data_IF_618760219742
#
_entry.id   IF_618760219742
#
_cell.length_a   1.000
_cell.length_b   1.000
_cell.length_c   1.000
_cell.angle_alpha   90.00
_cell.angle_beta   90.00
_cell.angle_gamma   90.00
#
_symmetry.space_group_name_H-M   'P 1'
#
loop_
_entity.id
_entity.type
_entity.pdbx_description
1 polymer ?
#
# COMPACT_ATOMS: atom_id res chain seq x y z
N UNK A 1 -19.34 26.19 18.70
CA UNK A 1 -19.56 25.54 17.85
C UNK A 1 -20.20 26.58 16.46
N UNK A 2 -19.63 26.54 15.25
CA UNK A 2 -20.52 28.04 14.42
C UNK A 2 -21.68 26.94 13.79
N UNK A 3 -22.55 27.59 13.63
CA UNK A 3 -23.88 27.47 13.15
C UNK A 3 -23.25 27.15 11.49
N UNK A 4 -22.52 27.27 10.84
CA UNK A 4 -22.32 26.59 9.73
C UNK A 4 -21.79 24.98 9.86
N UNK A 5 -21.18 25.11 10.69
CA UNK A 5 -20.34 23.42 10.76
C UNK A 5 -21.49 22.64 11.20
N UNK A 6 -23.18 22.80 11.93
CA UNK A 6 -23.92 22.10 11.96
C UNK A 6 -24.80 21.75 11.13
N UNK A 7 -24.78 22.37 9.88
CA UNK A 7 -25.25 22.27 8.44
C UNK A 7 -24.77 21.33 7.50
N UNK A 8 -23.23 21.30 7.85
CA UNK A 8 -22.42 20.08 7.01
C UNK A 8 -22.72 18.89 6.92
N UNK A 9 -23.68 18.14 8.04
CA UNK A 9 -24.05 16.57 7.92
C UNK A 9 -25.19 16.80 7.18
N UNK A 10 -25.88 17.65 7.22
CA UNK A 10 -27.21 17.75 7.06
C UNK A 10 -26.90 17.60 4.56
N UNK A 11 -26.28 18.49 4.96
CA UNK A 11 -25.55 18.59 3.29
C UNK A 11 -24.81 17.16 2.82
N UNK A 12 -24.01 16.49 3.38
CA UNK A 12 -23.23 15.60 3.50
C UNK A 12 -24.55 13.77 3.46
N UNK A 13 -26.11 14.25 3.58
CA UNK A 13 -27.09 13.39 3.40
C UNK A 13 -27.06 13.16 1.79
N UNK A 14 -27.18 14.47 1.06
CA UNK A 14 -27.35 14.32 -0.53
C UNK A 14 -26.05 13.40 -0.66
N UNK A 15 -24.81 13.43 -0.56
CA UNK A 15 -24.05 13.26 -1.15
C UNK A 15 -23.88 11.99 -0.85
N UNK A 16 -23.93 11.48 0.30
CA UNK A 16 -24.27 9.97 0.58
C UNK A 16 -25.05 9.37 -0.12
N UNK A 17 -26.11 9.74 -0.56
CA UNK A 17 -27.86 9.70 -1.41
C UNK A 17 -26.95 8.76 -2.95
N UNK A 18 -26.23 9.72 -3.25
CA UNK A 18 -25.33 9.50 -4.76
C UNK A 18 -24.39 9.07 -4.34
N UNK A 19 -23.78 8.15 -3.34
CA UNK A 19 -22.85 6.97 -3.20
C UNK A 19 -21.69 7.21 -3.07
N UNK A 20 -21.32 8.15 -2.06
CA UNK A 20 -19.94 8.29 -1.86
C UNK A 20 -19.18 7.27 -1.24
N UNK A 21 -18.05 7.10 -2.07
CA UNK A 21 -16.80 5.69 -2.14
C UNK A 21 -16.25 6.33 -0.75
N UNK A 22 -16.67 7.00 0.15
CA UNK A 22 -15.99 7.08 1.45
C UNK A 22 -16.66 6.43 2.63
N UNK A 23 -17.96 6.35 2.57
CA UNK A 23 -19.03 6.04 3.11
C UNK A 23 -18.97 4.72 3.62
N UNK A 24 -19.24 4.57 4.65
CA UNK A 24 -19.19 2.85 5.22
C UNK A 24 -17.45 2.85 5.42
N UNK A 25 -16.31 3.23 5.00
CA UNK A 25 -14.62 2.86 5.72
C UNK A 25 -14.97 3.06 6.63
N UNK A 26 -15.58 3.77 7.53
CA UNK A 26 -15.84 4.33 9.28
C UNK A 26 -16.13 3.63 9.77
N UNK A 27 -17.56 2.70 9.24
CA UNK A 27 -17.96 1.75 10.01
C UNK A 27 -17.83 0.51 9.55
N UNK A 28 -16.40 0.11 8.98
CA UNK A 28 -15.69 -0.68 9.07
C UNK A 28 -14.23 -0.77 9.41
N UNK A 29 -14.00 0.16 9.99
CA UNK A 29 -12.95 0.45 10.53
C UNK A 29 -12.56 1.08 11.81
N UNK A 30 -12.33 0.84 12.39
CA UNK A 30 -12.05 1.39 13.83
C UNK A 30 -10.47 2.37 14.36
N UNK A 31 -10.69 3.48 13.48
CA UNK A 31 -9.87 4.14 13.05
C UNK A 31 -8.91 4.26 15.09
N UNK A 32 -9.62 4.32 15.59
CA UNK A 32 -9.00 4.51 17.54
C UNK A 32 -7.82 3.29 17.77
N UNK A 33 -8.52 2.17 17.15
CA UNK A 33 -7.35 1.14 17.37
C UNK A 33 -6.04 1.40 16.69
N UNK A 34 -6.04 2.13 15.76
CA UNK A 34 -4.46 2.83 15.77
C UNK A 34 -3.86 3.67 16.19
N UNK A 35 -4.55 4.25 16.86
CA UNK A 35 -3.81 5.39 17.92
C UNK A 35 -2.27 4.37 18.74
N UNK A 36 -2.65 3.26 19.59
CA UNK A 36 -1.69 2.66 20.30
C UNK A 36 -0.29 2.55 19.03
N UNK A 37 -0.18 2.59 17.78
CA UNK A 37 0.73 2.49 17.12
C UNK A 37 1.63 3.36 16.51
N UNK A 38 0.39 4.62 17.17
CA UNK A 38 0.84 6.06 16.64
C UNK A 38 1.49 7.10 17.87
N UNK A 39 1.39 6.42 18.87
CA UNK A 39 1.32 6.92 20.12
C UNK A 39 3.11 8.18 20.46
N UNK A 40 3.63 6.83 19.36
CA UNK A 40 5.04 7.86 19.72
C UNK A 40 5.98 9.00 18.38
N UNK A 41 4.41 8.97 17.97
CA UNK A 41 4.49 9.81 16.26
C UNK A 41 5.56 11.44 16.92
N UNK A 42 5.50 11.46 17.51
CA UNK A 42 5.46 13.18 17.85
C UNK A 42 6.55 12.59 19.49
N UNK A 43 7.67 13.60 19.15
CA UNK A 43 8.76 13.67 20.35
C UNK A 43 8.81 15.09 21.33
N UNK A 44 7.59 16.20 20.75
CA UNK A 44 8.09 17.30 21.23
C UNK A 44 6.63 17.57 22.18
N UNK A 45 6.27 16.56 22.82
CA UNK A 45 5.44 16.53 24.12
C UNK A 45 6.18 16.79 25.29
N UNK A 46 6.58 18.07 25.53
CA UNK A 46 7.49 18.69 26.76
C UNK A 46 7.06 19.46 27.06
N UNK A 47 7.42 19.59 28.35
CA UNK A 47 6.72 21.24 29.14
C UNK A 47 7.26 22.42 28.77
N UNK A 48 7.91 22.71 27.47
CA UNK A 48 8.61 23.75 26.80
C UNK A 48 7.73 24.74 25.83
N UNK A 49 6.25 24.28 26.50
CA UNK A 49 5.82 24.61 25.18
C UNK A 49 5.81 24.43 23.88
N UNK A 50 4.54 24.85 22.65
CA UNK A 50 4.96 24.89 21.07
C UNK A 50 3.89 24.78 20.72
N UNK A 51 3.81 24.64 19.29
CA UNK A 51 2.00 24.29 18.86
C UNK A 51 1.59 22.68 18.31
N UNK A 52 0.49 22.90 19.53
CA UNK A 52 0.32 21.58 19.50
C UNK A 52 0.32 20.30 18.40
N UNK A 53 0.52 19.67 18.43
CA UNK A 53 0.42 18.14 17.56
C UNK A 53 -1.10 18.20 16.44
N UNK A 54 -1.42 17.92 15.45
CA UNK A 54 -1.91 17.35 14.77
C UNK A 54 -2.68 15.95 15.50
N UNK A 55 -3.46 15.22 15.70
CA UNK A 55 -4.08 13.95 15.90
C UNK A 55 -3.09 12.89 14.93
N UNK A 56 -2.64 12.36 15.02
CA UNK A 56 -2.13 11.45 14.02
C UNK A 56 -3.32 10.27 13.37
N UNK A 57 -4.23 9.91 14.42
CA UNK A 57 -5.70 9.43 13.28
C UNK A 57 -5.55 10.30 11.63
N UNK A 58 -6.16 11.63 12.42
CA UNK A 58 -6.23 12.59 11.33
C UNK A 58 -5.33 12.50 10.01
N UNK A 59 -4.21 13.06 10.50
CA UNK A 59 -2.95 12.77 9.91
C UNK A 59 -3.43 11.75 8.88
N UNK A 60 -3.22 10.23 9.65
CA UNK A 60 -3.53 9.01 8.84
C UNK A 60 -4.79 9.12 7.43
N UNK A 61 -5.33 9.55 8.09
CA UNK A 61 -7.13 9.68 7.47
C UNK A 61 -6.66 10.61 5.96
N UNK A 62 -6.04 11.33 6.52
CA UNK A 62 -5.77 12.72 5.40
C UNK A 62 -4.86 11.23 4.15
N UNK A 63 -3.71 11.26 4.57
CA UNK A 63 -2.87 10.57 3.83
C UNK A 63 -3.55 8.87 2.82
N UNK A 64 -4.68 8.61 3.77
CA UNK A 64 -5.23 7.52 2.80
C UNK A 64 -6.55 8.48 1.54
N UNK A 65 -6.92 9.48 1.67
CA UNK A 65 -7.65 10.36 1.16
C UNK A 65 -6.25 10.95 0.05
N UNK A 66 -5.21 11.42 0.10
CA UNK A 66 -4.41 11.80 -0.55
C UNK A 66 -4.02 10.74 -1.76
N UNK A 67 -4.14 9.09 -1.31
CA UNK A 67 -3.66 8.18 -1.87
C UNK A 67 -4.80 7.66 -2.60
N UNK A 68 -6.00 7.85 -2.08
CA UNK A 68 -7.49 7.01 -2.50
C UNK A 68 -7.82 7.83 -3.60
N UNK A 69 -7.46 9.39 -3.62
CA UNK A 69 -7.59 10.37 -4.92
C UNK A 69 -6.78 10.48 -5.66
N UNK A 70 -5.35 9.88 -5.20
CA UNK A 70 -4.25 10.25 -6.16
C UNK A 70 -3.61 12.35 -6.21
N UNK A 71 -3.89 12.12 -5.16
CA UNK A 71 -3.35 14.34 -5.02
C UNK A 71 -2.29 14.24 -4.41
N UNK A 72 -1.21 15.72 -5.14
CA UNK A 72 -0.49 15.66 -4.55
C UNK A 72 -0.62 16.59 -3.44
N UNK A 73 0.30 17.08 -2.55
CA UNK A 73 0.63 17.51 -1.11
C UNK A 73 -0.20 18.93 -1.40
N UNK A 74 0.14 20.01 -2.52
CA UNK A 74 -0.93 21.33 -2.52
C UNK A 74 -2.48 20.47 -2.44
N UNK A 75 -2.67 19.74 -3.64
CA UNK A 75 -4.11 19.51 -3.58
C UNK A 75 -4.82 18.72 -2.51
N UNK A 76 -4.09 18.05 -1.80
CA UNK A 76 -5.19 17.14 -0.63
C UNK A 76 -4.77 18.40 0.49
N UNK A 77 -3.82 19.55 0.40
CA UNK A 77 -4.01 20.60 1.52
C UNK A 77 -5.52 21.29 1.14
N UNK A 78 -5.77 21.54 -0.11
CA UNK A 78 -6.43 22.74 -0.83
C UNK A 78 -8.38 21.52 -0.11
N UNK A 79 -8.02 20.32 -1.12
CA UNK A 79 -9.28 19.25 -1.11
C UNK A 79 -10.15 19.32 0.10
N UNK A 80 -9.22 19.11 1.05
CA UNK A 80 -9.41 18.41 2.91
C UNK A 80 -10.38 19.83 3.20
N UNK A 81 -9.98 20.82 2.47
CA UNK A 81 -11.09 22.11 2.73
C UNK A 81 -12.10 22.33 1.95
N UNK A 82 -12.06 22.17 1.27
CA UNK A 82 -13.03 21.84 0.07
C UNK A 82 -14.45 20.67 0.09
N UNK A 83 -13.88 19.81 0.04
CA UNK A 83 -14.82 18.46 -0.24
C UNK A 83 -16.37 18.11 1.01
N UNK A 84 -17.15 18.69 0.96
CA UNK A 84 -17.82 18.22 1.79
C UNK A 84 -17.47 16.54 2.68
N UNK A 85 -17.72 15.70 1.69
CA UNK A 85 -16.89 14.28 1.83
C UNK A 85 -15.88 14.01 2.53
N UNK A 86 -14.86 14.15 2.23
CA UNK A 86 -13.69 14.67 3.38
C UNK A 86 -13.89 15.39 4.80
N UNK A 87 -14.29 16.39 5.23
CA UNK A 87 -14.55 16.90 5.84
C UNK A 87 -15.51 15.99 6.30
N UNK A 88 -16.10 15.37 6.55
CA UNK A 88 -16.76 14.32 6.95
C UNK A 88 -16.36 12.95 7.26
N UNK A 89 -15.41 12.58 6.15
CA UNK A 89 -14.76 11.07 6.66
C UNK A 89 -13.37 11.72 7.86
N UNK A 90 -12.96 13.22 7.60
CA UNK A 90 -11.88 13.56 8.42
C UNK A 90 -13.07 13.70 10.04
N UNK A 91 -14.33 13.92 10.58
CA UNK A 91 -14.84 14.25 11.03
C UNK A 91 -15.05 15.30 11.38
N UNK A 92 -15.41 16.26 10.24
CA UNK A 92 -15.09 17.97 10.78
C UNK A 92 -14.22 18.44 11.82
N UNK A 93 -12.76 18.08 11.23
CA UNK A 93 -11.89 19.18 12.54
C UNK A 93 -11.70 20.58 12.53
N UNK A 94 -11.57 21.01 13.92
CA UNK A 94 -11.89 22.46 13.72
C UNK A 94 -10.50 23.04 13.00
N UNK A 95 -9.19 22.12 13.20
CA UNK A 95 -7.92 22.62 12.50
C UNK A 95 -7.28 21.37 11.26
N UNK A 96 -7.42 22.54 10.49
CA UNK A 96 -6.66 21.31 9.33
C UNK A 96 -4.92 22.01 8.96
N UNK A 97 -4.12 20.72 8.81
CA UNK A 97 -3.17 20.54 8.63
C UNK A 97 -2.62 21.45 6.80
N UNK A 98 -1.29 22.22 6.77
CA UNK A 98 -0.95 22.79 5.66
C UNK A 98 0.07 21.44 4.90
N UNK A 99 0.07 21.18 3.92
CA UNK A 99 1.36 20.73 2.85
C UNK A 99 2.22 19.80 3.16
N UNK A 100 3.31 21.57 4.07
CA UNK A 100 4.65 21.23 4.82
C UNK A 100 4.36 20.05 6.27
N UNK A 101 3.04 20.32 6.68
CA UNK A 101 2.54 19.68 8.07
C UNK A 101 2.38 18.03 7.56
N UNK A 102 1.54 17.40 6.29
CA UNK A 102 1.20 16.49 6.05
C UNK A 102 2.24 15.63 5.36
N UNK A 103 3.70 16.48 4.81
CA UNK A 103 5.03 15.92 4.63
C UNK A 103 5.66 15.62 5.43
N UNK A 104 5.86 16.40 6.42
CA UNK A 104 6.87 15.77 7.59
C UNK A 104 6.07 14.75 8.44
N UNK A 105 4.95 14.64 8.60
CA UNK A 105 4.56 13.71 9.43
C UNK A 105 4.42 12.00 8.18
N UNK A 106 4.51 12.20 6.75
CA UNK A 106 4.59 11.13 5.65
C UNK A 106 6.09 10.80 6.23
N UNK A 107 7.33 11.60 6.28
CA UNK A 107 8.59 11.71 6.15
C UNK A 107 8.83 10.45 7.58
N UNK A 108 8.00 10.93 8.72
CA UNK A 108 8.13 10.78 10.20
C UNK A 108 7.86 8.92 10.08
N UNK A 109 6.16 8.98 9.54
CA UNK A 109 5.42 7.91 9.17
C UNK A 109 6.82 7.04 8.65
N UNK A 110 7.55 7.27 7.62
CA UNK A 110 8.82 6.69 6.93
C UNK A 110 10.10 6.44 7.68
N UNK A 111 10.41 6.66 8.88
CA UNK A 111 11.57 6.67 9.45
C UNK A 111 11.23 5.95 10.87
N UNK A 112 10.46 5.98 11.05
CA UNK A 112 9.94 4.86 12.19
C UNK A 112 9.01 3.85 12.23
N UNK A 113 9.14 3.31 10.35
CA UNK A 113 8.21 1.90 10.10
C UNK A 113 6.74 2.40 10.30
N UNK A 114 5.98 2.98 11.14
CA UNK A 114 4.73 2.64 11.60
C UNK A 114 3.66 2.56 10.02
N UNK A 115 4.20 2.93 8.85
CA UNK A 115 3.38 2.46 8.00
C UNK A 115 2.64 1.00 7.76
N UNK A 116 3.82 0.40 7.87
CA UNK A 116 3.75 -1.15 8.00
C UNK A 116 2.63 -1.51 9.00
N UNK A 117 2.63 -1.12 10.46
CA UNK A 117 2.02 -1.10 11.56
C UNK A 117 1.06 -0.81 11.22
N UNK A 118 0.34 0.61 10.89
CA UNK A 118 -0.93 1.33 10.27
C UNK A 118 -1.78 0.30 9.24
N UNK A 119 -0.64 -0.97 8.51
CA UNK A 119 -1.49 -1.20 7.54
C UNK A 119 -1.62 -2.44 8.29
N UNK A 120 -0.85 -2.92 9.22
CA UNK A 120 -1.81 -4.61 9.62
C UNK A 120 -2.76 -4.12 10.31
N UNK A 121 -2.87 -3.18 11.33
CA UNK A 121 -4.01 -3.05 12.19
C UNK A 121 -5.23 -2.83 11.19
N UNK A 122 -5.21 -2.04 10.11
CA UNK A 122 -6.63 -2.15 8.73
C UNK A 122 -6.83 -3.64 8.81
N UNK A 123 -5.90 -4.11 7.78
CA UNK A 123 -5.61 -5.51 7.34
C UNK A 123 -6.64 -6.12 8.79
N UNK A 124 -5.85 -6.64 9.76
CA UNK A 124 -6.45 -6.92 10.75
C UNK A 124 -8.13 -6.69 11.29
N UNK A 125 -8.50 -6.03 11.07
CA UNK A 125 -9.79 -5.43 11.31
C UNK A 125 -10.67 -5.68 9.83
N UNK A 126 -10.18 -6.01 8.76
CA UNK A 126 -10.81 -5.82 7.77
C UNK A 126 -11.03 -7.60 8.25
N UNK A 127 -9.98 -8.57 8.60
CA UNK A 127 -9.65 -9.96 8.40
C UNK A 127 -10.66 -10.55 9.81
N UNK A 128 -10.57 -9.96 10.47
CA UNK A 128 -11.54 -9.86 11.41
C UNK A 128 -13.39 -10.20 11.71
N UNK A 129 -13.57 -9.77 10.60
CA UNK A 129 -14.72 -9.86 10.09
C UNK A 129 -15.52 -10.67 9.11
N UNK A 130 -13.95 -12.05 8.75
CA UNK A 130 -14.53 -12.63 7.68
C UNK A 130 -13.93 -14.37 8.07
N UNK A 131 -14.74 -14.95 7.64
CA UNK A 131 -14.35 -16.22 7.58
C UNK A 131 -12.81 -16.66 6.32
N UNK A 132 -11.99 -16.84 7.30
CA UNK A 132 -10.60 -17.28 6.40
C UNK A 132 -10.55 -18.50 6.07
N UNK A 133 -10.85 -18.80 4.69
CA UNK A 133 -10.65 -20.47 3.79
C UNK A 133 -9.57 -20.33 3.34
N UNK A 134 -8.36 -21.67 4.50
CA UNK A 134 -7.32 -21.56 4.25
C UNK A 134 -7.04 -21.78 2.51
N UNK A 135 -7.16 -21.62 1.78
CA UNK A 135 -6.90 -22.62 0.20
C UNK A 135 -5.52 -22.21 -0.07
N UNK A 136 -4.59 -21.09 0.41
CA UNK A 136 -3.36 -20.99 0.25
C UNK A 136 -3.35 -19.40 -0.17
N UNK A 137 -1.75 -18.98 0.08
CA UNK A 137 -1.84 -17.70 -0.55
C UNK A 137 -0.81 -17.45 -1.71
N UNK A 138 -0.66 -16.10 -2.30
CA UNK A 138 0.03 -16.12 -3.90
C UNK A 138 0.63 -15.07 -3.58
N UNK A 139 2.26 -15.55 -3.90
CA UNK A 139 3.14 -14.01 -3.86
C UNK A 139 3.63 -14.03 -5.32
N UNK A 140 3.70 -12.59 -5.21
CA UNK A 140 4.10 -12.04 -6.91
C UNK A 140 5.25 -10.88 -6.61
N UNK A 141 5.92 -10.41 -7.70
CA UNK A 141 6.58 -8.59 -7.62
C UNK A 141 6.02 -7.65 -8.63
N UNK A 142 5.82 -6.65 -8.40
CA UNK A 142 5.87 -5.61 -9.73
C UNK A 142 6.87 -4.42 -9.64
N UNK A 143 7.03 -4.66 -10.87
CA UNK A 143 8.37 -3.34 -11.03
C UNK A 143 7.51 -1.66 -10.70
N UNK A 144 7.56 -1.05 -10.10
CA UNK A 144 7.70 0.37 -9.90
C UNK A 144 8.95 1.50 -10.84
N UNK A 145 8.13 1.71 -11.97
CA UNK A 145 9.18 2.65 -12.29
C UNK A 145 9.99 4.05 -11.50
N UNK A 146 10.26 4.64 -11.78
CA UNK A 146 11.32 6.01 -10.85
C UNK A 146 11.97 6.73 -12.31
N UNK A 147 12.47 7.86 -12.13
CA UNK A 147 12.92 8.62 -12.81
C UNK A 147 14.30 8.06 -12.22
N UNK A 148 14.97 8.02 -13.42
CA UNK A 148 16.25 7.94 -13.56
C UNK A 148 17.28 9.16 -13.78
N UNK A 149 16.45 9.80 -13.90
CA UNK A 149 17.22 11.08 -14.62
C UNK A 149 18.26 11.23 -15.83
N UNK A 150 19.26 12.33 -15.62
CA UNK A 150 19.97 12.31 -16.62
C UNK A 150 21.36 11.56 -16.71
N UNK A 151 21.76 11.32 -17.72
CA UNK A 151 22.85 11.00 -17.77
C UNK A 151 24.27 11.43 -17.30
N UNK A 152 25.02 11.61 -16.35
CA UNK A 152 26.24 12.28 -16.22
C UNK A 152 26.18 13.54 -15.12
N UNK A 153 24.79 13.65 -15.08
CA UNK A 153 24.61 13.92 -13.28
C UNK A 153 25.16 13.80 -12.02
N UNK A 154 25.33 14.20 -10.86
CA UNK A 154 25.43 13.15 -9.95
C UNK A 154 24.61 12.85 -9.31
N UNK A 155 24.66 11.13 -8.57
CA UNK A 155 23.55 10.53 -7.42
C UNK A 155 24.11 10.71 -6.19
N UNK A 156 22.84 10.49 -5.63
CA UNK A 156 23.78 10.28 -4.16
C UNK A 156 22.61 11.09 -3.24
N UNK A 157 22.92 10.69 -1.86
CA UNK A 157 22.01 10.85 -0.63
C UNK A 157 21.90 12.82 -0.90
N UNK A 158 23.02 13.54 -0.96
CA UNK A 158 23.46 14.78 -0.54
C UNK A 158 23.01 15.62 -2.24
N UNK A 159 22.92 15.07 -3.18
CA UNK A 159 22.29 15.05 -4.55
C UNK A 159 20.83 15.90 -4.51
N UNK A 160 19.90 17.37 -4.34
CA UNK A 160 19.25 18.00 -4.48
C UNK A 160 18.92 17.77 -5.89
N UNK A 161 18.13 16.44 -6.10
CA UNK A 161 17.51 16.84 -7.20
C UNK A 161 16.00 15.57 -6.68
N UNK A 162 15.31 15.84 -7.85
CA UNK A 162 14.04 15.01 -7.81
C UNK A 162 14.44 13.49 -8.16
N UNK A 163 15.21 13.01 -8.96
CA UNK A 163 15.70 11.84 -8.76
C UNK A 163 15.52 10.79 -7.85
N UNK A 164 15.59 9.59 -8.20
CA UNK A 164 15.87 8.54 -7.33
C UNK A 164 16.93 8.27 -6.93
N UNK A 165 17.20 8.43 -5.48
CA UNK A 165 18.77 7.84 -4.97
C UNK A 165 18.94 6.51 -4.78
N UNK A 166 17.75 5.76 -4.52
CA UNK A 166 18.56 4.29 -3.98
C UNK A 166 17.64 3.47 -5.05
N UNK A 167 17.12 3.64 -6.05
CA UNK A 167 16.40 2.90 -6.72
C UNK A 167 17.52 2.31 -8.03
N UNK A 168 17.08 1.62 -8.65
CA UNK A 168 18.10 0.30 -8.93
C UNK A 168 17.25 -0.07 -10.33
N UNK A 169 18.65 -0.55 -11.32
CA UNK A 169 17.77 -1.13 -12.87
C UNK A 169 18.03 -2.46 -12.38
N UNK A 170 16.94 -2.84 -13.58
CA UNK A 170 17.28 -4.42 -13.38
C UNK A 170 16.65 -4.61 -14.92
N UNK A 171 16.60 -6.09 -15.64
CA UNK A 171 16.35 -6.65 -16.55
C UNK A 171 15.05 -7.66 -16.95
N UNK A 172 14.21 -7.73 -17.22
CA UNK A 172 13.01 -8.67 -17.17
C UNK A 172 12.42 -8.81 -18.70
N UNK A 173 13.03 -9.82 -18.79
CA UNK A 173 12.56 -10.51 -20.35
C UNK A 173 12.67 -9.24 -21.31
N UNK A 174 13.76 -8.96 -21.63
CA UNK A 174 14.01 -7.92 -22.45
C UNK A 174 14.09 -6.48 -22.15
N UNK A 175 13.27 -6.07 -21.29
CA UNK A 175 12.83 -4.95 -20.82
C UNK A 175 13.93 -4.26 -19.86
N UNK A 176 14.17 -3.36 -19.81
CA UNK A 176 14.59 -2.74 -18.55
C UNK A 176 14.01 -1.69 -17.69
N UNK A 177 13.93 -1.80 -16.68
CA UNK A 177 13.32 -1.19 -15.86
C UNK A 177 14.08 -0.87 -14.96
N UNK A 178 13.58 0.55 -14.18
CA UNK A 178 15.09 1.51 -13.21
C UNK A 178 13.80 1.84 -12.17
N UNK A 179 13.75 1.62 -11.12
CA UNK A 179 13.20 2.04 -9.96
C UNK A 179 13.31 0.90 -8.40
N UNK A 180 12.28 0.72 -8.30
CA UNK A 180 11.74 -0.50 -7.50
C UNK A 180 11.12 -1.99 -7.31
N UNK A 181 10.74 -2.42 -6.62
CA UNK A 181 9.72 -3.28 -6.75
C UNK A 181 8.51 -3.62 -5.38
N UNK A 182 7.64 -3.82 -5.50
CA UNK A 182 6.95 -3.94 -4.55
C UNK A 182 6.41 -5.92 -4.62
N UNK A 183 6.46 -6.30 -3.42
CA UNK A 183 6.42 -8.05 -3.34
C UNK A 183 5.05 -8.01 -2.39
N UNK A 184 4.28 -8.62 -2.66
CA UNK A 184 2.95 -9.20 -2.46
C UNK A 184 2.84 -10.18 -2.00
N UNK A 185 2.05 -10.60 -0.78
CA UNK A 185 1.30 -12.00 -0.63
C UNK A 185 0.09 -11.76 -0.26
N UNK A 186 -0.94 -12.19 -1.09
CA UNK A 186 -2.35 -11.72 -1.24
C UNK A 186 -3.31 -13.31 -0.78
N UNK A 187 -4.28 -13.18 0.01
CA UNK A 187 -5.02 -14.59 0.04
C UNK A 187 -5.97 -15.01 -1.48
N UNK A 188 -6.62 -16.20 -1.01
CA UNK A 188 -7.75 -16.30 -2.01
C UNK A 188 -8.76 -15.29 -2.14
N UNK A 189 -9.27 -14.52 -1.28
CA UNK A 189 -10.15 -13.42 -1.55
C UNK A 189 -9.43 -11.85 -2.24
N UNK A 190 -8.41 -11.99 -2.63
CA UNK A 190 -7.27 -11.25 -3.19
C UNK A 190 -7.70 -9.87 -1.95
N UNK A 191 -7.24 -10.05 -0.92
CA UNK A 191 -6.76 -9.21 0.23
C UNK A 191 -5.05 -9.17 0.04
N UNK A 192 -4.98 -8.44 0.23
CA UNK A 192 -3.08 -8.14 0.17
C UNK A 192 -2.91 -8.26 2.10
N UNK A 193 -2.43 -9.50 2.20
CA UNK A 193 -1.44 -9.91 3.56
C UNK A 193 -0.31 -9.46 3.76
N UNK A 194 0.38 -9.32 3.19
CA UNK A 194 1.54 -8.59 3.52
C UNK A 194 2.38 -8.35 2.24
N UNK A 195 3.31 -7.10 2.45
CA UNK A 195 3.58 -6.68 1.48
C UNK A 195 5.54 -6.38 2.15
N UNK A 196 6.40 -6.11 1.35
CA UNK A 196 7.71 -5.71 1.03
C UNK A 196 7.59 -4.01 -0.27
N UNK A 197 8.56 -3.45 -0.28
CA UNK A 197 9.35 -2.82 -1.30
C UNK A 197 11.06 -2.50 -1.13
N UNK A 198 11.41 -3.07 -2.35
CA UNK A 198 13.07 -3.63 -2.53
C UNK A 198 13.39 -2.65 -3.48
N UNK A 199 14.67 -1.85 -3.99
CA UNK A 199 15.12 -1.60 -5.04
C UNK A 199 15.20 -2.79 -5.72
N UNK A 200 14.71 -2.33 -7.73
CA UNK A 200 14.53 -3.70 -8.60
C UNK A 200 15.36 -4.41 -8.88
N UNK A 201 16.77 -4.42 -8.16
CA UNK A 201 17.48 -5.62 -8.79
C UNK A 201 17.82 -6.68 -7.67
N UNK A 202 16.88 -6.52 -6.86
CA UNK A 202 16.88 -7.71 -5.81
C UNK A 202 16.01 -8.30 -6.56
N UNK A 203 16.62 -9.81 -6.27
CA UNK A 203 16.04 -10.89 -7.07
C UNK A 203 14.41 -11.67 -5.92
N UNK A 204 13.95 -11.71 -6.82
CA UNK A 204 12.44 -12.00 -5.92
C UNK A 204 12.19 -13.16 -5.27
N UNK A 205 13.12 -13.83 -5.75
CA UNK A 205 13.62 -14.98 -4.49
C UNK A 205 13.94 -14.72 -3.45
N UNK A 206 14.70 -13.76 -3.19
CA UNK A 206 15.23 -13.27 -1.90
C UNK A 206 14.19 -12.62 -0.37
N UNK A 207 13.51 -12.48 -1.17
CA UNK A 207 11.58 -11.99 -0.62
C UNK A 207 10.83 -12.93 -0.07
N UNK A 208 10.79 -14.22 0.63
CA UNK A 208 9.78 -14.65 1.22
C UNK A 208 8.75 -14.14 2.54
N UNK A 209 7.68 -13.48 2.19
CA UNK A 209 6.41 -13.18 2.27
C UNK A 209 5.34 -14.30 3.02
N UNK A 210 5.35 -15.96 2.73
CA UNK A 210 4.96 -16.75 3.09
C UNK A 210 4.70 -16.41 4.83
N UNK A 211 3.07 -17.52 5.26
CA UNK A 211 2.91 -17.62 6.72
C UNK A 211 3.37 -19.78 6.94
N UNK A 212 3.85 -19.52 8.13
CA UNK A 212 3.92 -21.24 8.14
C UNK A 212 2.96 -22.05 8.49
N UNK A 213 3.08 -23.02 7.97
CA UNK A 213 1.19 -23.80 7.67
C UNK A 213 0.45 -23.55 6.56
N UNK A 214 0.60 -22.29 5.63
CA UNK A 214 0.07 -22.07 4.88
C UNK A 214 0.65 -22.46 3.46
N UNK A 215 0.17 -23.05 2.56
CA UNK A 215 0.42 -22.70 1.14
C UNK A 215 0.56 -21.66 0.48
N UNK A 216 2.05 -21.21 -0.17
CA UNK A 216 2.52 -20.49 -0.64
C UNK A 216 2.53 -20.58 -2.23
N UNK A 217 1.49 -20.36 -3.14
CA UNK A 217 2.13 -20.32 -4.89
C UNK A 217 2.46 -19.20 -5.27
N UNK A 218 3.70 -19.26 -5.83
CA UNK A 218 4.63 -18.76 -6.15
C UNK A 218 5.23 -18.98 -8.08
N UNK A 219 5.67 -18.10 -8.54
CA UNK A 219 6.17 -18.36 -9.97
C UNK A 219 7.58 -19.02 -10.24
N UNK A 220 8.22 -19.27 -11.36
CA UNK A 220 9.38 -20.13 -12.07
C UNK A 220 10.44 -19.62 -11.02
N UNK A 221 9.96 -18.00 -10.58
CA UNK A 221 11.37 -17.28 -10.59
C UNK A 221 11.68 -17.34 -8.61
N UNK A 222 10.65 -17.81 -8.51
CA UNK A 222 11.16 -18.70 -6.80
C UNK A 222 11.81 -19.51 -7.11
N UNK A 223 12.01 -20.42 -7.69
CA UNK A 223 12.21 -21.64 -7.45
C UNK A 223 13.84 -21.99 -6.88
N UNK A 224 13.91 -23.06 -5.97
CA UNK A 224 15.26 -23.18 -5.24
C UNK A 224 15.16 -22.31 -3.64
N UNK A 225 14.35 -20.91 -3.75
CA UNK A 225 14.22 -20.12 -2.72
C UNK A 225 13.47 -20.85 -1.60
N UNK A 226 13.92 -20.22 -0.32
CA UNK A 226 13.03 -20.90 0.50
C UNK A 226 11.92 -20.31 0.52
N UNK A 227 10.57 -20.87 1.64
CA UNK A 227 9.89 -20.48 1.73
C UNK A 227 9.22 -20.98 3.40
N UNK A 228 8.88 -20.01 3.91
CA UNK A 228 8.15 -20.31 5.52
C UNK A 228 6.89 -21.18 5.39
N UNK A 229 6.16 -21.15 4.39
CA UNK A 229 5.17 -22.00 4.56
C UNK A 229 5.33 -23.42 3.56
N UNK A 230 4.22 -23.72 3.34
CA UNK A 230 4.15 -24.68 2.30
C UNK A 230 4.53 -24.65 1.01
N UNK A 231 5.50 -24.84 0.31
CA UNK A 231 6.04 -24.95 -0.87
C UNK A 231 5.03 -24.89 -2.23
N UNK A 232 4.66 -23.93 -2.42
CA UNK A 232 3.77 -24.33 -3.75
C UNK A 232 4.05 -23.65 -4.69
N UNK A 233 5.85 -23.56 -5.31
CA UNK A 233 6.45 -22.78 -5.80
C UNK A 233 6.05 -23.43 -7.02
N UNK A 234 5.99 -23.20 -8.50
CA UNK A 234 6.07 -23.35 -9.63
C UNK A 234 7.38 -23.73 -9.88
N UNK A 235 7.40 -25.23 -10.97
CA UNK A 235 8.86 -26.17 -11.12
C UNK A 235 9.47 -25.86 -12.71
N UNK A 236 10.73 -25.44 -12.39
CA UNK A 236 11.91 -24.56 -13.52
C UNK A 236 12.08 -25.71 -14.32
N UNK A 237 12.43 -25.98 -15.74
CA UNK A 237 13.04 -26.59 -16.55
C UNK A 237 14.74 -26.36 -15.89
N UNK A 238 15.32 -27.51 -16.24
CA UNK A 238 16.75 -27.43 -15.84
C UNK A 238 17.21 -27.62 -17.46
N UNK A 239 18.44 -27.14 -17.15
CA UNK A 239 19.15 -27.15 -18.87
C UNK A 239 18.97 -28.24 -19.56
N UNK A 240 18.82 -28.45 -21.10
CA UNK A 240 18.62 -29.19 -21.51
C UNK A 240 17.85 -30.31 -21.28
N UNK A 241 16.92 -30.24 -20.38
CA UNK A 241 15.56 -31.52 -19.58
C UNK A 241 14.63 -30.29 -20.09
N UNK A 242 13.63 -31.22 -20.38
CA UNK A 242 11.97 -30.86 -20.80
C UNK A 242 11.02 -31.23 -19.32
N UNK A 243 10.39 -30.25 -18.88
CA UNK A 243 9.57 -30.66 -17.69
C UNK A 243 8.31 -32.52 -17.59
N UNK A 244 8.94 -32.75 -16.97
CA UNK A 244 7.57 -33.97 -16.56
C UNK A 244 6.25 -33.82 -17.09
N UNK A 245 5.15 -33.97 -17.37
CA UNK A 245 4.17 -34.22 -17.74
C UNK A 245 3.57 -33.86 -16.47
N UNK A 246 3.92 -34.49 -15.24
CA UNK A 246 3.45 -34.22 -13.88
C UNK A 246 3.97 -32.67 -13.28
N UNK A 247 4.71 -32.29 -13.72
CA UNK A 247 5.26 -31.18 -13.19
C UNK A 247 4.82 -29.80 -14.15
N UNK A 248 4.37 -30.82 -15.51
CA UNK A 248 3.73 -29.56 -16.10
C UNK A 248 2.31 -29.33 -15.40
N UNK A 249 1.45 -30.17 -15.47
CA UNK A 249 0.05 -29.93 -15.12
C UNK A 249 0.11 -29.41 -13.78
N UNK A 250 1.10 -29.49 -12.65
CA UNK A 250 1.30 -29.14 -11.31
C UNK A 250 1.48 -27.42 -11.57
N UNK A 251 2.30 -27.12 -12.56
CA UNK A 251 2.41 -25.46 -13.24
C UNK A 251 0.95 -24.82 -13.80
N UNK A 252 0.39 -25.67 -14.79
CA UNK A 252 -0.91 -24.98 -14.83
C UNK A 252 -2.03 -25.09 -13.63
N UNK A 253 -1.78 -26.33 -12.90
CA UNK A 253 -2.97 -25.53 -11.79
C UNK A 253 -2.81 -24.42 -11.19
N UNK A 254 -0.99 -24.27 -10.96
CA UNK A 254 -0.36 -23.22 -9.97
C UNK A 254 -0.66 -22.10 -10.79
N UNK A 255 -0.06 -21.97 -11.49
CA UNK A 255 -0.42 -20.60 -12.33
C UNK A 255 -2.05 -20.10 -12.30
N UNK A 256 -3.17 -20.91 -12.70
CA UNK A 256 -4.52 -20.58 -12.19
C UNK A 256 -4.63 -20.04 -10.88
N UNK A 257 -4.32 -20.22 -9.84
CA UNK A 257 -4.50 -19.80 -8.73
C UNK A 257 -3.69 -18.67 -8.48
N UNK A 258 -2.65 -18.27 -8.69
CA UNK A 258 -1.32 -17.47 -9.18
C UNK A 258 -2.21 -16.32 -9.34
N UNK A 259 -2.91 -16.68 -10.93
CA UNK A 259 -3.49 -15.23 -11.03
C UNK A 259 -3.62 -14.20 -10.59
N UNK A 260 -4.89 -14.57 -9.58
CA UNK A 260 -5.57 -13.54 -8.53
C UNK A 260 -4.55 -12.60 -7.96
N UNK A 261 -3.22 -13.38 -7.60
CA UNK A 261 -2.54 -11.92 -7.48
C UNK A 261 -1.95 -10.77 -7.90
N UNK A 262 -2.48 -11.15 -9.48
CA UNK A 262 -2.14 -10.31 -10.50
C UNK A 262 -3.41 -8.59 -10.64
N UNK A 263 -4.56 -9.34 -9.86
CA UNK A 263 -5.68 -8.06 -9.70
C UNK A 263 -5.27 -6.83 -8.81
N UNK A 264 -4.64 -7.40 -7.61
CA UNK A 264 -4.25 -6.20 -7.34
C UNK A 264 -3.43 -5.08 -7.57
N UNK A 265 -2.23 -5.23 -8.29
CA UNK A 265 -1.16 -4.87 -9.19
C UNK A 265 -1.77 -3.70 -10.43
N UNK A 266 -3.01 -4.89 -11.03
CA UNK A 266 -3.79 -4.09 -12.16
C UNK A 266 -4.46 -3.50 -11.16
N UNK A 267 -4.97 -3.22 -10.34
CA UNK A 267 -5.64 -2.35 -9.48
C UNK A 267 -4.61 -1.06 -9.79
N UNK A 268 -3.47 -1.50 -9.18
CA UNK A 268 -2.74 -0.22 -8.58
C UNK A 268 -1.90 0.72 -9.56
N UNK A 269 -2.07 0.14 -10.97
CA UNK A 269 -1.36 0.45 -12.02
C UNK A 269 -2.47 1.45 -12.32
N UNK A 270 -4.06 0.76 -12.77
CA UNK A 270 -5.22 1.63 -12.81
C UNK A 270 -5.77 2.57 -12.36
N UNK A 271 -6.09 2.31 -11.20
CA UNK A 271 -6.55 3.31 -10.43
C UNK A 271 -5.45 4.37 -9.47
N UNK A 272 -4.61 4.02 -9.07
CA UNK A 272 -3.76 4.56 -8.22
C UNK A 272 -2.81 4.77 -9.30
N UNK A 273 -2.19 4.66 -10.47
CA UNK A 273 -1.19 5.26 -11.53
C UNK A 273 0.21 4.72 -10.30
N UNK A 274 0.40 3.67 -9.48
CA UNK A 274 1.18 3.20 -9.14
C UNK A 274 2.77 2.63 -9.47
N UNK A 275 1.90 2.53 -11.19
CA UNK A 275 3.40 1.77 -12.09
C UNK A 275 4.75 2.94 -12.39
N UNK A 276 4.14 4.04 -11.75
CA UNK A 276 5.63 5.15 -11.87
C UNK A 276 5.09 5.71 -10.57
N UNK A 277 6.25 6.70 -9.69
CA UNK A 277 6.85 7.56 -8.72
C UNK A 277 7.43 8.34 -8.78
N UNK A 278 6.96 9.50 -8.15
CA UNK A 278 8.11 10.68 -8.56
C UNK A 278 9.05 10.58 -6.91
N UNK A 279 8.43 9.22 -5.99
CA UNK A 279 8.93 10.18 -4.60
C UNK A 279 10.81 9.14 -5.09
N UNK A 280 11.65 9.32 -3.58
CA UNK A 280 12.92 9.29 -4.51
C UNK A 280 13.74 8.55 -3.81
N UNK A 281 13.11 7.42 -2.55
CA UNK A 281 13.94 6.75 -1.79
C UNK A 281 13.16 5.10 -1.66
N UNK A 282 13.29 4.36 -0.91
CA UNK A 282 12.74 2.93 -0.81
C UNK A 282 12.06 3.21 0.21
N UNK A 283 12.12 4.21 1.10
CA UNK A 283 11.42 4.19 2.39
C UNK A 283 10.33 5.28 2.11
N UNK A 284 10.36 5.73 0.95
CA UNK A 284 8.77 6.81 0.56
C UNK A 284 8.08 5.84 0.10
N UNK A 285 8.90 5.16 -1.33
CA UNK A 285 8.10 4.24 -2.17
C UNK A 285 7.17 3.30 -0.95
N UNK A 286 7.94 2.90 -0.59
CA UNK A 286 7.38 2.03 0.90
C UNK A 286 6.17 2.62 1.90
N UNK A 287 6.27 3.33 1.96
CA UNK A 287 5.22 4.51 2.46
C UNK A 287 3.84 4.27 1.51
N UNK A 288 4.26 4.97 0.43
CA UNK A 288 2.87 5.47 -0.68
C UNK A 288 2.56 3.40 -1.36
N UNK A 289 3.28 2.64 -1.09
CA UNK A 289 2.72 1.20 -1.34
C UNK A 289 2.19 0.67 -0.57
N UNK A 290 2.54 1.43 0.74
CA UNK A 290 1.53 0.34 1.79
C UNK A 290 -0.06 1.29 2.13
N UNK A 291 0.02 2.72 1.85
CA UNK A 291 -1.22 3.44 1.49
C UNK A 291 -1.92 3.27 0.47
N UNK A 292 -1.22 2.73 -0.70
CA UNK A 292 -2.47 2.04 -2.10
C UNK A 292 -2.39 0.92 -1.52
N UNK A 293 -1.86 -0.36 -0.49
CA UNK A 293 -2.71 -1.56 -0.44
C UNK A 293 -3.63 -1.58 0.50
N UNK A 294 -3.54 -0.62 1.70
CA UNK A 294 -4.86 -0.05 2.53
C UNK A 294 -6.18 0.60 1.52
N UNK A 295 -6.01 1.01 0.68
CA UNK A 295 -7.10 1.56 0.12
C UNK A 295 -7.37 0.75 -0.87
N UNK A 296 -6.51 -0.30 -1.52
CA UNK A 296 -6.87 -1.59 -2.25
C UNK A 296 -7.66 -2.37 -1.47
N UNK A 297 -7.10 -2.52 -0.26
CA UNK A 297 -7.59 -3.33 0.98
C UNK A 297 -9.50 -3.23 0.88
N UNK A 298 -9.29 -1.97 1.39
CA UNK A 298 -10.79 -1.28 1.64
C UNK A 298 -11.90 -0.69 0.83
N UNK A 299 -11.21 -1.16 -0.49
CA UNK A 299 -12.20 -1.48 -2.03
C UNK A 299 -12.23 -2.35 -1.91
N UNK A 300 -11.53 -3.25 -1.90
CA UNK A 300 -12.14 -4.99 -2.17
C UNK A 300 -12.77 -5.73 -0.46
N UNK A 301 -13.15 -5.06 0.06
CA UNK A 301 -13.65 -5.38 1.14
C UNK A 301 -14.97 -4.99 1.45
N UNK A 302 -14.70 -3.81 0.76
CA UNK A 302 -16.66 -3.61 0.44
C UNK A 302 -17.26 -3.83 -0.83
N UNK A 303 -16.54 -4.24 -1.73
CA UNK A 303 -16.54 -5.11 -3.03
C UNK A 303 -17.42 -6.25 -2.44
N UNK A 304 -16.58 -6.97 -1.40
CA UNK A 304 -16.99 -8.68 -1.05
C UNK A 304 -17.99 -8.48 0.05
N UNK A 305 -18.55 -7.35 0.75
CA UNK A 305 -19.60 -7.00 1.38
C UNK A 305 -20.95 -6.70 0.85
N UNK A 306 -20.67 -5.95 -0.60
CA UNK A 306 -21.90 -6.54 -1.56
C UNK A 306 -22.29 -7.71 -1.89
N UNK A 307 -21.41 -8.66 -1.96
CA UNK A 307 -21.61 -9.80 -2.99
C UNK A 307 -21.62 -11.10 -1.45
N UNK A 308 -21.92 -10.81 -0.39
CA UNK A 308 -22.32 -12.00 0.43
C UNK A 308 -23.51 -11.92 0.90
#
# INVERSE_FOLDING_TARGET
>A
MNLLQSSFPEWYREIEALGDPLTGISDRIDFEKIMPVLSDMYENDTDKGGRPNYDPILMVKILLLQQWYNLSDPQVEREIRDRISFMNFLGYPGKLPDRNTIWYFRERLARRGKDRLVFNEIRDQIMAKRIRIKKGDMQDASFIESDRGEYGKPRGGDANTRRSKDGASATKNHEHHFGYKAHTLVDEIKIIEKLSVTPANVHDSQIDLSYPGIVCYRDKGYFGSECKGLNGTMDRAVRNHKLPIQSIRRNLRISRIRSMVEHPYAFFKRMFHFGNVIVTTVQRVRVKTYFTAMCYNLMRARYLDRIA
#
